data_IF_298248082302
#
_entry.id   IF_298248082302
#
_cell.length_a   1.000
_cell.length_b   1.000
_cell.length_c   1.000
_cell.angle_alpha   90.00
_cell.angle_beta   90.00
_cell.angle_gamma   90.00
#
_symmetry.space_group_name_H-M   'P 1'
#
loop_
_entity.id
_entity.type
_entity.pdbx_description
1 polymer ?
#
# COMPACT_ATOMS: atom_id res chain seq x y z
N UNK A 1 9.35 24.81 1.59
CA UNK A 1 9.21 25.28 2.69
C UNK A 1 8.13 26.49 2.94
N UNK A 2 7.29 26.46 1.73
CA UNK A 2 6.39 27.45 1.79
C UNK A 2 5.01 26.82 0.84
N UNK A 3 5.50 26.78 -0.05
CA UNK A 3 4.52 25.73 -1.07
C UNK A 3 3.57 24.83 -0.74
N UNK A 4 4.74 24.31 0.31
CA UNK A 4 3.75 22.73 0.62
C UNK A 4 2.83 22.59 1.67
N UNK A 5 2.75 24.11 2.79
CA UNK A 5 1.95 24.92 3.55
C UNK A 5 1.05 25.39 2.94
N UNK A 6 1.20 25.66 2.15
CA UNK A 6 0.25 26.70 0.80
C UNK A 6 -0.74 25.63 0.26
N UNK A 7 -0.07 24.48 -0.13
CA UNK A 7 -0.62 23.45 -1.02
C UNK A 7 -1.96 22.60 0.34
N UNK A 8 -1.10 22.46 1.44
CA UNK A 8 -1.58 21.94 2.10
C UNK A 8 -3.57 22.42 2.91
N UNK A 9 -3.17 23.77 3.17
CA UNK A 9 -4.36 24.54 3.67
C UNK A 9 -5.41 25.02 1.74
N UNK A 10 -4.65 24.37 0.73
CA UNK A 10 -5.36 24.56 -0.84
C UNK A 10 -6.37 23.75 -0.75
N UNK A 11 -5.87 22.11 -0.57
CA UNK A 11 -6.35 21.00 -0.49
C UNK A 11 -7.47 21.10 1.04
N UNK A 12 -7.30 21.62 2.15
CA UNK A 12 -8.28 21.61 3.24
C UNK A 12 -9.46 22.31 2.66
N UNK A 13 -9.01 23.73 1.91
CA UNK A 13 -10.24 24.74 1.71
C UNK A 13 -10.71 23.93 0.60
N UNK A 14 -10.43 22.88 -0.61
CA UNK A 14 -11.15 22.51 -1.45
C UNK A 14 -12.06 21.22 -0.96
N UNK A 15 -11.60 20.37 0.32
CA UNK A 15 -12.68 19.36 0.50
C UNK A 15 -13.89 20.07 1.37
N UNK A 16 -13.58 21.40 1.94
CA UNK A 16 -14.80 22.03 2.25
C UNK A 16 -15.75 22.11 1.35
N UNK A 17 -15.31 22.30 0.55
CA UNK A 17 -16.62 23.20 -0.95
C UNK A 17 -17.04 21.76 -2.19
N UNK A 18 -16.13 20.45 -2.00
CA UNK A 18 -16.26 19.42 -2.33
C UNK A 18 -15.57 17.75 -1.82
N UNK A 19 -16.44 17.97 -1.27
CA UNK A 19 -15.51 16.78 -0.37
C UNK A 19 -15.85 14.96 -1.02
N UNK A 20 -16.42 14.89 -2.12
CA UNK A 20 -16.35 13.74 -2.79
C UNK A 20 -15.75 14.20 -4.38
N UNK A 21 -14.96 15.24 -4.28
CA UNK A 21 -13.98 15.64 -5.41
C UNK A 21 -12.97 14.48 -5.41
N UNK A 22 -13.28 12.85 -6.18
CA UNK A 22 -11.77 12.51 -6.17
C UNK A 22 -10.53 12.58 -7.18
N UNK A 23 -10.43 13.14 -8.00
CA UNK A 23 -9.20 14.21 -8.13
C UNK A 23 -8.57 15.10 -7.47
N UNK A 24 -9.59 15.90 -6.74
CA UNK A 24 -8.99 16.16 -5.54
C UNK A 24 -8.13 15.75 -4.81
N UNK A 25 -9.11 14.65 -4.62
CA UNK A 25 -8.65 13.63 -2.93
C UNK A 25 -7.30 12.70 -3.80
N UNK A 26 -7.10 12.63 -5.14
CA UNK A 26 -6.29 11.47 -5.67
C UNK A 26 -4.86 12.65 -5.75
N UNK A 27 -5.14 13.60 -5.69
CA UNK A 27 -4.21 15.13 -6.07
C UNK A 27 -3.63 15.44 -4.93
N UNK A 28 -4.41 15.24 -3.62
CA UNK A 28 -3.71 15.27 -1.74
C UNK A 28 -2.87 14.12 -1.70
N UNK A 29 -3.43 12.84 -2.19
CA UNK A 29 -2.83 11.44 -1.49
C UNK A 29 -1.41 11.67 -2.61
N UNK A 30 -0.89 11.89 -3.89
CA UNK A 30 -0.21 12.53 -4.46
C UNK A 30 1.00 13.43 -4.05
N UNK A 31 0.44 14.72 -3.16
CA UNK A 31 1.04 15.41 -2.72
C UNK A 31 2.08 14.67 -1.47
N UNK A 32 1.08 13.77 -0.63
CA UNK A 32 1.49 13.17 0.85
C UNK A 32 2.42 11.89 0.45
N UNK A 33 2.08 11.03 -0.88
CA UNK A 33 3.26 10.83 -1.03
C UNK A 33 4.86 11.42 -1.11
N UNK A 34 4.68 12.59 -2.40
CA UNK A 34 5.92 13.27 -2.20
C UNK A 34 6.85 13.71 -1.19
N UNK A 35 6.13 13.96 -0.38
CA UNK A 35 5.92 13.94 1.21
C UNK A 35 6.60 13.03 2.22
N UNK A 36 6.85 12.15 1.64
CA UNK A 36 6.96 10.72 2.32
C UNK A 36 6.13 10.66 3.70
N UNK A 37 4.92 11.24 3.29
CA UNK A 37 4.13 11.28 5.03
C UNK A 37 3.16 10.02 4.16
N UNK A 38 3.25 9.07 4.47
CA UNK A 38 3.15 7.90 3.89
C UNK A 38 1.57 7.10 4.66
N UNK A 39 1.66 7.42 5.97
CA UNK A 39 0.52 7.39 6.98
C UNK A 39 -0.64 8.23 6.20
N UNK A 40 -0.93 9.63 5.87
CA UNK A 40 -1.98 10.32 5.37
C UNK A 40 -1.88 9.76 4.05
N UNK A 41 -1.18 9.56 3.07
CA UNK A 41 -1.30 8.59 2.24
C UNK A 41 -1.64 7.46 1.74
N UNK A 42 -1.43 6.91 2.80
CA UNK A 42 -2.33 5.45 3.15
C UNK A 42 -3.95 5.87 3.29
N UNK A 43 -3.66 6.58 4.34
CA UNK A 43 -5.40 6.76 4.71
C UNK A 43 -6.54 7.41 3.77
N UNK A 44 -5.44 8.49 2.66
CA UNK A 44 -6.11 8.77 1.32
C UNK A 44 -6.48 8.10 0.38
N UNK A 45 -5.46 6.90 0.04
CA UNK A 45 -5.96 6.11 -0.82
C UNK A 45 -6.82 4.68 -0.04
N UNK A 46 -7.21 4.62 1.04
CA UNK A 46 -8.09 3.56 1.71
C UNK A 46 -9.70 4.42 0.97
N UNK A 47 -9.81 5.75 1.42
CA UNK A 47 -11.11 6.55 1.21
C UNK A 47 -10.73 7.09 -0.29
N UNK A 48 -10.01 6.43 -1.42
CA UNK A 48 -10.10 6.25 -3.31
C UNK A 48 -10.81 4.87 -3.24
N UNK A 49 -10.20 4.04 -1.99
CA UNK A 49 -10.56 2.66 -2.96
C UNK A 49 -12.24 2.95 -2.41
N UNK A 50 -12.53 3.19 -1.03
CA UNK A 50 -13.74 3.01 -0.74
C UNK A 50 -14.82 3.42 -1.80
N UNK A 51 -14.68 4.80 -2.22
CA UNK A 51 -15.34 5.84 -3.53
C UNK A 51 -15.25 5.08 -4.38
N UNK A 52 -13.94 4.49 -4.95
CA UNK A 52 -13.87 3.66 -6.35
C UNK A 52 -13.41 2.31 -6.04
N UNK A 53 -14.63 1.23 -5.63
CA UNK A 53 -13.83 -0.10 -5.06
C UNK A 53 -13.36 -0.99 -6.50
N UNK A 54 -13.66 -0.31 -7.64
CA UNK A 54 -13.26 -1.64 -9.06
C UNK A 54 -12.31 -0.97 -9.94
N UNK A 55 -11.20 0.18 -9.01
CA UNK A 55 -10.12 0.50 -9.81
C UNK A 55 -9.11 -0.18 -9.34
N UNK A 56 -8.35 -0.99 -10.35
CA UNK A 56 -7.04 -2.02 -10.28
C UNK A 56 -6.29 -0.85 -9.95
N UNK A 57 -5.94 0.46 -10.34
CA UNK A 57 -4.73 1.27 -9.74
C UNK A 57 -4.96 1.25 -8.73
N UNK A 58 -6.26 2.21 -8.20
CA UNK A 58 -6.23 2.25 -6.75
C UNK A 58 -6.03 0.84 -5.79
N UNK A 59 -6.36 -0.01 -6.16
CA UNK A 59 -5.86 -1.10 -5.64
C UNK A 59 -4.68 -1.65 -5.49
N UNK A 60 -3.88 -1.54 -6.18
CA UNK A 60 -2.38 -1.90 -6.58
C UNK A 60 -1.98 -0.82 -6.10
N UNK A 61 -1.86 0.25 -5.80
CA UNK A 61 -1.08 1.20 -5.02
C UNK A 61 -1.33 1.66 -3.52
N UNK A 62 -2.48 1.08 -3.09
CA UNK A 62 -2.58 0.93 -1.65
C UNK A 62 -2.37 -0.45 -1.25
N UNK A 63 -2.47 -1.46 -1.65
CA UNK A 63 -1.58 -2.69 -1.89
C UNK A 63 -0.09 -2.79 -1.49
N UNK A 64 0.50 -1.93 -2.63
CA UNK A 64 1.98 -1.78 -3.00
C UNK A 64 2.18 -0.95 -1.31
N UNK A 65 1.72 0.47 -0.83
CA UNK A 65 2.06 1.02 -0.36
C UNK A 65 2.33 0.35 1.10
N UNK A 66 1.34 -0.46 1.38
CA UNK A 66 1.45 -1.22 2.83
C UNK A 66 2.40 -2.50 2.73
N UNK A 67 2.89 -2.36 1.81
CA UNK A 67 4.53 -3.30 1.63
C UNK A 67 5.24 -2.66 2.12
N UNK A 68 5.82 -0.99 2.04
CA UNK A 68 6.56 -0.33 2.01
C UNK A 68 7.69 -0.24 3.20
N UNK A 69 7.56 -1.11 4.29
CA UNK A 69 8.11 -1.62 5.29
C UNK A 69 8.85 -2.98 5.31
N UNK A 70 8.25 -3.57 4.02
CA UNK A 70 8.88 -5.05 3.64
C UNK A 70 10.37 -5.19 4.14
N UNK A 71 11.16 -3.95 3.04
CA UNK A 71 12.63 -4.09 2.91
C UNK A 71 13.31 -3.74 4.40
N UNK A 72 12.57 -2.87 5.31
CA UNK A 72 13.41 -2.19 6.34
C UNK A 72 13.31 -3.51 7.52
N UNK A 73 12.30 -4.45 7.34
CA UNK A 73 11.72 -5.91 8.32
C UNK A 73 12.35 -6.92 7.67
N UNK A 74 12.77 -7.02 6.44
CA UNK A 74 14.24 -7.95 5.67
C UNK A 74 15.75 -8.10 6.18
N UNK A 75 15.81 -7.05 5.99
CA UNK A 75 17.07 -6.48 6.53
C UNK A 75 17.18 -6.28 8.47
N UNK A 76 16.33 -6.23 8.87
CA UNK A 76 16.31 -6.58 10.18
C UNK A 76 16.27 -7.81 10.59
N UNK A 77 15.50 -8.52 10.13
CA UNK A 77 15.25 -10.28 9.64
C UNK A 77 16.69 -10.75 9.94
N UNK A 78 17.74 -10.59 8.54
CA UNK A 78 18.52 -11.07 8.39
C UNK A 78 19.89 -10.90 9.83
N UNK A 79 19.69 -9.27 10.03
CA UNK A 79 20.47 -9.20 11.36
C UNK A 79 20.05 -9.93 12.73
N UNK A 80 19.34 -10.49 12.66
CA UNK A 80 18.40 -11.15 13.89
C UNK A 80 18.45 -12.37 14.34
N UNK A 81 18.96 -13.16 12.80
CA UNK A 81 18.73 -15.09 12.09
C UNK A 81 19.13 -15.71 13.47
N UNK A 82 19.92 -15.33 14.61
CA UNK A 82 20.27 -15.83 15.72
C UNK A 82 19.35 -15.95 17.00
N UNK A 83 18.45 -14.68 17.05
CA UNK A 83 17.85 -14.41 18.35
C UNK A 83 16.72 -15.19 17.67
N UNK A 84 15.99 -16.32 17.89
CA UNK A 84 15.09 -16.62 17.39
C UNK A 84 13.72 -16.36 18.07
N UNK A 85 13.38 -15.70 19.31
CA UNK A 85 12.24 -14.62 19.82
C UNK A 85 12.03 -13.54 18.76
N UNK A 86 13.15 -12.95 18.55
CA UNK A 86 13.23 -11.76 17.70
C UNK A 86 13.24 -11.55 16.60
N UNK A 87 13.41 -13.07 15.68
CA UNK A 87 13.25 -13.31 14.14
C UNK A 87 11.78 -13.76 13.94
N UNK A 88 11.57 -15.02 14.88
CA UNK A 88 9.91 -15.00 15.04
C UNK A 88 8.69 -13.97 14.84
N UNK A 89 9.30 -12.90 15.40
CA UNK A 89 8.67 -11.55 15.83
C UNK A 89 8.22 -10.82 14.60
N UNK A 90 9.71 -10.65 13.86
CA UNK A 90 9.64 -10.00 12.48
C UNK A 90 9.32 -10.57 11.55
N UNK A 91 9.17 -11.72 11.19
CA UNK A 91 8.45 -12.84 10.79
C UNK A 91 7.02 -12.18 10.83
N UNK A 92 6.70 -12.43 11.77
CA UNK A 92 5.37 -12.50 12.06
C UNK A 92 4.55 -10.82 11.76
N UNK A 93 5.55 -9.85 12.16
CA UNK A 93 5.37 -8.45 11.42
C UNK A 93 5.09 -8.13 10.19
N UNK A 94 5.93 -9.13 9.25
CA UNK A 94 6.44 -8.98 7.64
C UNK A 94 5.36 -10.24 7.16
N UNK A 95 4.75 -11.00 7.99
CA UNK A 95 2.84 -11.72 7.27
C UNK A 95 2.27 -10.90 7.70
N UNK A 96 2.00 -9.86 8.73
CA UNK A 96 1.06 -9.24 8.93
C UNK A 96 0.83 -8.10 8.06
N UNK A 97 2.20 -7.17 7.72
CA UNK A 97 1.94 -6.56 6.48
C UNK A 97 1.09 -6.86 4.79
N UNK A 98 2.12 -8.25 4.47
CA UNK A 98 1.16 -9.07 3.39
C UNK A 98 0.05 -9.34 3.54
N UNK A 99 -0.26 -9.86 4.98
CA UNK A 99 -2.07 -10.15 4.81
C UNK A 99 -2.82 -8.44 4.66
N UNK A 100 -3.03 -7.70 4.91
CA UNK A 100 -3.60 -6.38 4.75
C UNK A 100 -3.53 -6.18 3.36
N UNK A 101 -2.05 -6.44 2.66
CA UNK A 101 -1.82 -5.50 1.11
C UNK A 101 -2.82 -6.91 0.60
N UNK A 102 -3.03 -7.96 0.74
CA UNK A 102 -3.58 -9.25 0.23
C UNK A 102 -4.49 -9.07 -0.81
N UNK A 103 -5.63 -8.64 0.14
CA UNK A 103 -7.37 -8.44 -0.50
C UNK A 103 -7.39 -7.37 -1.24
N UNK A 104 -6.50 -6.18 -1.52
CA UNK A 104 -6.25 -5.22 -2.69
C UNK A 104 -5.87 -5.53 -3.53
N UNK A 105 -4.29 -6.81 -3.31
CA UNK A 105 -3.82 -6.82 -4.70
C UNK A 105 -4.26 -8.04 -5.64
N UNK A 106 -5.01 -8.90 -4.77
CA UNK A 106 -5.71 -9.77 -5.72
C UNK A 106 -6.89 -9.50 -6.04
N UNK A 107 -8.07 -8.20 -6.14
CA UNK A 107 -9.04 -7.74 -6.13
C UNK A 107 -8.18 -6.49 -7.27
N UNK A 108 -6.92 -5.99 -7.25
CA UNK A 108 -6.35 -5.27 -8.71
C UNK A 108 -6.29 -6.16 -9.30
N UNK A 109 -5.93 -7.58 -9.45
CA UNK A 109 -5.57 -8.78 -10.36
C UNK A 109 -6.74 -9.40 -10.72
N UNK A 110 -8.06 -9.27 -10.30
CA UNK A 110 -9.41 -9.97 -10.54
C UNK A 110 -9.92 -8.69 -11.57
N UNK A 111 -9.68 -7.49 -11.27
CA UNK A 111 -10.08 -6.51 -12.57
C UNK A 111 -9.11 -6.24 -13.64
N UNK A 112 -7.72 -5.94 -13.25
CA UNK A 112 -6.97 -5.97 -14.39
C UNK A 112 -5.46 -6.90 -14.37
N UNK A 113 -5.91 -7.86 -14.57
CA UNK A 113 -4.62 -9.18 -14.55
C UNK A 113 -3.32 -8.43 -15.29
N UNK A 114 -3.17 -7.82 -16.36
CA UNK A 114 -2.18 -7.30 -17.29
C UNK A 114 -1.49 -5.95 -16.59
N UNK A 115 -2.00 -5.70 -15.12
CA UNK A 115 -1.27 -4.15 -14.46
C UNK A 115 -0.02 -4.58 -14.59
N UNK A 116 0.85 -3.69 -14.93
CA UNK A 116 2.31 -3.61 -14.54
C UNK A 116 2.72 -3.79 -12.99
N UNK A 117 3.87 -4.70 -12.87
CA UNK A 117 4.20 -4.87 -11.72
C UNK A 117 3.42 -5.55 -10.82
N UNK A 118 2.08 -5.95 -11.05
CA UNK A 118 0.56 -6.72 -10.36
C UNK A 118 1.18 -7.98 -9.75
N UNK A 119 1.79 -8.96 -10.17
CA UNK A 119 1.88 -9.94 -10.94
C UNK A 119 2.96 -10.49 -10.10
N UNK A 120 4.13 -9.89 -10.34
CA UNK A 120 5.49 -10.40 -9.16
C UNK A 120 5.15 -10.05 -7.99
N UNK A 121 4.49 -8.72 -8.18
CA UNK A 121 4.40 -8.57 -6.39
C UNK A 121 2.96 -9.48 -5.35
N UNK A 122 2.31 -10.30 -6.28
CA UNK A 122 1.26 -10.74 -5.63
C UNK A 122 2.11 -12.02 -5.38
N UNK A 123 2.68 -12.64 -6.77
CA UNK A 123 3.35 -13.46 -6.36
C UNK A 123 3.90 -13.68 -4.80
N UNK A 124 4.91 -12.85 -4.43
CA UNK A 124 5.89 -12.56 -3.84
C UNK A 124 5.00 -12.14 -2.46
N UNK A 125 3.76 -12.27 -2.46
CA UNK A 125 2.87 -11.52 -1.28
C UNK A 125 2.44 -13.58 -0.86
N UNK A 126 1.56 -14.28 -1.85
CA UNK A 126 1.40 -15.36 -1.69
C UNK A 126 2.60 -16.19 -0.84
N UNK A 127 3.94 -15.85 -1.24
CA UNK A 127 4.64 -16.94 -1.07
C UNK A 127 4.98 -16.21 0.47
N UNK A 128 4.94 -15.18 0.77
CA UNK A 128 5.46 -14.38 2.39
C UNK A 128 4.02 -15.39 3.25
N UNK A 129 3.06 -15.13 2.85
CA UNK A 129 1.82 -15.44 3.26
C UNK A 129 2.37 -17.52 3.17
N UNK A 130 2.69 -18.60 2.99
CA UNK A 130 3.04 -19.38 2.72
C UNK A 130 1.76 -20.36 1.94
N UNK A 131 0.88 -19.42 0.73
CA UNK A 131 -0.22 -19.39 -0.57
C UNK A 131 0.37 -20.28 -1.19
N UNK A 132 0.90 -21.60 -0.96
CA UNK A 132 1.79 -22.01 -1.99
C UNK A 132 1.15 -22.11 -3.40
N UNK A 133 0.19 -22.77 -3.35
CA UNK A 133 -0.61 -23.24 -4.45
C UNK A 133 -0.99 -22.16 -5.45
N UNK A 134 -1.80 -20.71 -4.61
CA UNK A 134 -1.53 -19.51 -5.42
C UNK A 134 -0.55 -18.68 -5.63
N UNK A 135 0.48 -18.97 -5.38
CA UNK A 135 2.12 -18.80 -5.75
C UNK A 135 2.65 -19.32 -7.08
N UNK A 136 2.46 -21.10 -7.10
CA UNK A 136 2.49 -21.72 -7.80
C UNK A 136 1.88 -21.22 -9.80
N UNK A 137 0.10 -21.03 -9.39
CA UNK A 137 -0.44 -21.46 -10.18
C UNK A 137 -0.96 -19.78 -10.27
N UNK A 138 -0.41 -18.41 -10.52
CA UNK A 138 -0.23 -17.33 -10.75
C UNK A 138 0.40 -17.06 -12.18
#
# INVERSE_FOLDING_TARGET
TNQTDKAKIAYKNAKELAPDDLELLSSEASLYYKLKDFDTYTSLMQELVEKNPNDASLRFNLGYILLKDDQPLVDEINKNLKDIKKYETLIAKRKQIYTKALPHLEKAFEINPNLTDLKPILKLTYQVLEMKDKAANL
#
